data_IF_060307147797
#
_entry.id   IF_060307147797
#
_cell.length_a   1.000
_cell.length_b   1.000
_cell.length_c   1.000
_cell.angle_alpha   90.00
_cell.angle_beta   90.00
_cell.angle_gamma   90.00
#
_symmetry.space_group_name_H-M   'P 1'
#
loop_
_entity.id
_entity.type
_entity.pdbx_description
1 polymer ?
#
# COMPACT_ATOMS: atom_id res chain seq x y z
N UNK A 1 12.93 6.39 -30.30
CA UNK A 1 14.05 6.24 -29.33
C UNK A 1 12.96 5.32 -28.35
N UNK A 2 12.80 4.37 -28.32
CA UNK A 2 11.80 3.78 -27.26
C UNK A 2 12.21 4.42 -25.89
N UNK A 3 11.50 4.68 -25.17
CA UNK A 3 12.14 4.48 -23.47
C UNK A 3 11.75 3.51 -22.85
N UNK A 4 13.10 2.46 -22.90
CA UNK A 4 13.18 1.49 -22.11
C UNK A 4 12.70 1.48 -20.77
N UNK A 5 11.57 2.01 -20.09
CA UNK A 5 10.50 1.72 -18.71
C UNK A 5 11.73 0.51 -18.10
N UNK A 6 12.99 0.25 -17.58
CA UNK A 6 13.42 -0.96 -17.04
C UNK A 6 12.65 -0.65 -15.65
N UNK A 7 11.38 -1.26 -15.68
CA UNK A 7 10.81 -0.87 -14.34
C UNK A 7 11.22 -2.02 -13.21
N UNK A 8 12.12 -1.25 -12.03
CA UNK A 8 12.91 -2.18 -11.13
C UNK A 8 11.37 -2.79 -10.27
N UNK A 9 11.33 -3.67 -10.47
CA UNK A 9 10.16 -5.05 -9.58
C UNK A 9 10.34 -4.85 -8.24
N UNK A 10 12.17 -4.52 -8.22
CA UNK A 10 12.29 -4.93 -6.55
C UNK A 10 11.85 -3.45 -5.76
N UNK A 11 12.16 -2.28 -6.82
CA UNK A 11 11.39 -1.08 -6.18
C UNK A 11 10.00 -0.81 -5.16
N UNK A 12 9.52 -1.65 -6.50
CA UNK A 12 7.83 -1.50 -6.50
C UNK A 12 7.96 -2.71 -5.28
N UNK A 13 8.33 -3.79 -5.12
CA UNK A 13 8.37 -4.72 -4.00
C UNK A 13 8.86 -4.16 -2.93
N UNK A 14 9.71 -3.29 -2.50
CA UNK A 14 9.70 -2.74 -1.45
C UNK A 14 9.65 -1.44 -0.90
N UNK A 15 8.67 -0.85 -1.86
CA UNK A 15 7.33 0.20 -1.73
C UNK A 15 6.36 -0.59 -0.64
N UNK A 16 6.03 -1.18 -1.55
CA UNK A 16 4.79 -2.49 -1.11
C UNK A 16 5.37 -2.80 0.33
N UNK A 17 6.57 -3.18 0.59
CA UNK A 17 7.04 -3.45 1.88
C UNK A 17 6.81 -2.98 3.06
N UNK A 18 6.93 -1.97 2.84
CA UNK A 18 7.29 -0.27 3.12
C UNK A 18 5.54 0.16 3.65
N UNK A 19 4.84 -0.16 2.81
CA UNK A 19 3.34 0.44 2.88
C UNK A 19 2.43 -0.38 3.58
N UNK A 20 3.02 -1.76 4.07
CA UNK A 20 2.53 -2.66 4.84
C UNK A 20 2.91 -2.39 6.00
N UNK A 21 4.08 -1.98 6.44
CA UNK A 21 4.28 -2.18 7.98
C UNK A 21 3.76 -0.76 7.78
N UNK A 22 4.06 0.19 7.71
CA UNK A 22 3.28 1.69 8.07
C UNK A 22 2.08 1.56 8.05
N UNK A 23 1.05 0.89 7.77
CA UNK A 23 -0.37 0.49 8.00
C UNK A 23 -0.80 -0.35 9.19
N UNK A 24 0.41 -1.27 9.39
CA UNK A 24 0.25 -2.23 10.92
C UNK A 24 0.54 -1.12 11.76
N UNK A 25 1.65 -0.11 11.56
CA UNK A 25 2.01 0.69 12.88
C UNK A 25 0.64 1.63 12.68
N UNK A 26 -0.07 2.23 11.81
CA UNK A 26 -0.87 3.39 12.14
C UNK A 26 -2.35 2.62 12.50
N UNK A 27 -2.84 1.89 11.53
CA UNK A 27 -4.04 0.87 11.99
C UNK A 27 -4.13 0.61 13.24
N UNK A 28 -3.20 0.01 14.05
CA UNK A 28 -3.09 -0.37 15.42
C UNK A 28 -3.45 1.00 16.56
N UNK A 29 -3.25 2.49 15.64
CA UNK A 29 -3.95 4.17 16.94
C UNK A 29 -4.97 3.43 17.43
N UNK A 30 -5.43 3.45 18.41
CA UNK A 30 -6.83 4.21 19.37
C UNK A 30 -6.44 5.38 19.98
N UNK A 31 -7.60 6.40 19.62
CA UNK A 31 -7.70 7.50 20.32
C UNK A 31 -8.52 7.03 21.84
N UNK A 32 -7.80 7.01 22.92
CA UNK A 32 -8.54 7.26 24.13
C UNK A 32 -9.71 8.55 24.02
N UNK A 33 -10.89 8.61 24.76
CA UNK A 33 -11.57 9.62 24.78
C UNK A 33 -11.24 10.50 26.37
N UNK A 34 -11.06 11.67 26.24
CA UNK A 34 -10.37 11.83 27.78
C UNK A 34 -11.57 11.71 28.60
N UNK A 35 -11.47 11.21 29.62
CA UNK A 35 -12.25 10.53 30.87
C UNK A 35 -13.26 12.16 31.55
N UNK A 36 -11.92 13.28 31.39
CA UNK A 36 -12.32 14.00 32.43
C UNK A 36 -13.07 15.75 32.27
N UNK A 37 -13.38 15.46 31.21
CA UNK A 37 -13.49 16.73 30.49
C UNK A 37 -14.58 16.89 31.28
N UNK A 38 -14.98 18.15 32.17
CA UNK A 38 -15.91 18.33 33.06
C UNK A 38 -16.82 19.40 32.53
N UNK A 39 -17.34 19.74 31.37
CA UNK A 39 -18.21 19.91 31.01
C UNK A 39 -18.41 19.07 29.28
N UNK A 40 -19.85 18.69 29.28
CA UNK A 40 -20.93 18.33 28.63
C UNK A 40 -20.26 18.45 27.01
N UNK A 41 -20.19 19.31 26.58
CA UNK A 41 -19.88 19.86 24.97
C UNK A 41 -18.51 19.28 24.29
N UNK A 42 -17.52 19.51 25.59
CA UNK A 42 -16.13 19.13 25.68
C UNK A 42 -16.21 17.33 24.87
N UNK A 43 -16.91 16.72 26.12
CA UNK A 43 -16.85 15.18 25.89
C UNK A 43 -17.47 15.40 24.55
N UNK A 44 -18.31 15.46 24.23
CA UNK A 44 -19.43 15.13 22.75
C UNK A 44 -18.25 15.54 21.50
N UNK A 45 -17.59 16.83 21.64
CA UNK A 45 -16.59 16.80 20.60
C UNK A 45 -15.73 16.19 20.57
N UNK A 46 -14.94 16.06 21.56
CA UNK A 46 -14.11 14.70 21.79
C UNK A 46 -14.51 13.37 20.99
N UNK A 47 -15.90 13.08 21.50
CA UNK A 47 -16.02 11.59 20.77
C UNK A 47 -16.29 11.63 19.33
N UNK A 48 -16.67 13.12 18.88
CA UNK A 48 -16.80 13.49 17.48
C UNK A 48 -15.74 13.14 16.53
N UNK A 49 -14.99 14.01 17.57
CA UNK A 49 -13.29 14.04 16.67
C UNK A 49 -12.78 12.39 16.63
N UNK A 50 -12.28 11.73 17.80
CA UNK A 50 -12.45 9.99 18.09
C UNK A 50 -12.99 8.90 17.08
N UNK A 51 -14.13 9.36 16.62
CA UNK A 51 -15.06 8.98 15.55
C UNK A 51 -14.79 9.52 14.40
N UNK A 52 -14.40 10.51 13.86
CA UNK A 52 -13.82 11.18 12.41
C UNK A 52 -12.91 10.75 12.26
N UNK A 53 -11.46 10.87 13.63
CA UNK A 53 -10.03 10.64 13.01
C UNK A 53 -10.32 8.54 12.83
N UNK A 54 -10.89 8.14 13.52
CA UNK A 54 -10.92 6.15 13.33
C UNK A 54 -11.35 6.31 12.24
N UNK A 55 -12.15 6.53 11.22
CA UNK A 55 -13.03 6.47 10.01
C UNK A 55 -12.11 7.26 9.17
N UNK A 56 -11.68 8.29 9.46
CA UNK A 56 -10.57 8.54 7.89
C UNK A 56 -9.31 7.80 7.98
N UNK A 57 -8.76 7.47 9.63
CA UNK A 57 -7.80 6.44 9.68
C UNK A 57 -8.30 5.06 8.99
N UNK A 58 -9.27 4.92 9.33
CA UNK A 58 -9.58 3.45 8.83
C UNK A 58 -9.45 3.71 6.99
N UNK A 59 -10.12 4.47 6.43
CA UNK A 59 -9.98 5.07 4.85
C UNK A 59 -8.82 4.68 4.09
N UNK A 60 -7.73 5.62 5.13
CA UNK A 60 -6.77 5.78 4.65
C UNK A 60 -5.31 4.29 4.48
N UNK A 61 -5.64 3.80 5.46
CA UNK A 61 -5.70 2.58 5.65
C UNK A 61 -6.22 1.51 4.54
N UNK A 62 -7.29 1.25 4.26
CA UNK A 62 -7.85 0.55 2.71
C UNK A 62 -6.97 1.50 1.53
N UNK A 63 -7.16 2.87 1.45
CA UNK A 63 -6.30 3.14 0.33
C UNK A 63 -5.10 3.34 -0.09
N UNK A 64 -4.58 2.88 1.08
CA UNK A 64 -2.58 2.18 1.50
C UNK A 64 -2.73 0.81 1.20
N UNK A 65 -3.74 0.03 0.86
CA UNK A 65 -3.48 -1.57 0.90
C UNK A 65 -3.90 -1.83 -0.50
N UNK A 66 -5.22 -0.81 -0.74
CA UNK A 66 -4.85 -0.82 -2.37
C UNK A 66 -4.05 -0.50 -3.16
N UNK A 67 -2.94 0.57 -2.99
CA UNK A 67 -2.08 1.27 -3.56
C UNK A 67 -0.73 -0.20 -3.30
N UNK A 68 -0.76 -0.51 -2.19
CA UNK A 68 0.36 -1.65 -1.93
C UNK A 68 0.22 -2.97 -3.13
N UNK A 69 -1.22 -3.46 -3.35
CA UNK A 69 -1.72 -4.43 -4.09
C UNK A 69 -1.23 -4.04 -5.39
N UNK A 70 -1.50 -3.12 -6.04
CA UNK A 70 -1.02 -2.09 -7.22
C UNK A 70 0.11 -2.94 -7.42
N UNK A 71 1.21 -1.93 -6.43
CA UNK A 71 2.33 -2.41 -6.99
C UNK A 71 2.90 -3.64 -6.71
N UNK A 72 2.65 -4.47 -5.88
CA UNK A 72 2.43 -6.01 -5.91
C UNK A 72 2.67 -6.75 -7.31
N UNK A 73 1.50 -6.50 -8.13
CA UNK A 73 0.65 -6.80 -8.63
C UNK A 73 1.14 -6.47 -10.20
N UNK A 74 2.05 -4.94 -10.51
CA UNK A 74 2.25 -4.00 -11.22
C UNK A 74 4.07 -5.02 -11.27
N UNK A 75 4.86 -5.34 -10.35
CA UNK A 75 5.71 -6.03 -10.23
C UNK A 75 5.80 -7.66 -10.63
N UNK A 76 5.30 -8.02 -10.62
CA UNK A 76 4.70 -9.28 -11.01
C UNK A 76 4.31 -9.80 -12.26
N UNK A 77 3.78 -8.69 -13.30
CA UNK A 77 3.33 -8.66 -14.65
C UNK A 77 4.66 -8.18 -15.29
N UNK A 78 5.21 -7.34 -14.55
CA UNK A 78 6.46 -7.15 -15.01
C UNK A 78 7.73 -8.61 -15.35
N UNK A 79 7.58 -8.94 -13.91
CA UNK A 79 8.37 -10.24 -14.02
C UNK A 79 8.01 -11.37 -14.67
N UNK A 80 6.67 -11.34 -14.74
CA UNK A 80 6.14 -12.37 -15.86
C UNK A 80 6.22 -12.39 -17.17
N UNK A 81 6.32 -11.07 -17.77
CA UNK A 81 6.93 -10.37 -19.26
C UNK A 81 8.33 -10.64 -19.49
N UNK A 82 8.89 -10.42 -18.45
CA UNK A 82 10.56 -10.64 -18.57
C UNK A 82 11.20 -12.09 -18.81
N UNK A 83 10.15 -12.68 -17.67
CA UNK A 83 9.86 -14.54 -18.11
C UNK A 83 9.63 -15.06 -19.73
N UNK A 84 8.99 -14.14 -19.80
CA UNK A 84 8.08 -14.83 -20.93
C UNK A 84 9.06 -14.72 -22.34
N UNK A 85 9.56 -13.21 -22.82
CA UNK A 85 10.73 -12.60 -23.75
C UNK A 85 11.80 -13.29 -23.64
N UNK A 86 12.09 -13.66 -22.50
CA UNK A 86 13.48 -14.90 -22.20
C UNK A 86 13.30 -16.13 -22.85
N UNK A 87 11.94 -16.49 -22.44
CA UNK A 87 11.76 -18.00 -22.79
C UNK A 87 11.68 -18.36 -24.48
N UNK A 88 11.07 -17.03 -25.17
CA UNK A 88 10.79 -16.55 -26.54
C UNK A 88 12.05 -16.47 -27.03
N UNK A 89 12.73 -15.90 -26.47
CA UNK A 89 14.75 -16.20 -27.12
C UNK A 89 15.05 -17.40 -26.55
N UNK A 90 15.21 -17.80 -25.64
CA UNK A 90 16.10 -19.01 -25.90
C UNK A 90 15.38 -20.19 -26.90
N UNK A 91 14.06 -20.20 -26.87
CA UNK A 91 13.05 -21.00 -27.83
C UNK A 91 14.09 -20.51 -29.54
N UNK A 92 14.02 -19.20 -30.50
CA UNK A 92 15.12 -18.69 -31.24
C UNK A 92 16.61 -19.35 -31.13
N UNK A 93 16.90 -19.51 -29.87
CA UNK A 93 18.48 -19.81 -30.57
C UNK A 93 18.67 -21.59 -30.18
N UNK A 94 17.67 -21.93 -30.03
CA UNK A 94 17.53 -23.51 -30.11
C UNK A 94 16.84 -24.07 -31.05
N UNK A 95 16.12 -23.71 -31.80
CA UNK A 95 15.46 -24.35 -33.17
C UNK A 95 15.76 -23.73 -34.14
N UNK A 96 17.21 -23.41 -34.40
CA UNK A 96 17.77 -22.97 -35.25
C UNK A 96 18.91 -24.09 -35.43
#
# INVERSE_FOLDING_TARGET
>A
MSQDYEVDTDVLRAMAAKTRRIIADVGATDLTPPTSAGHEWVVAASERFAETWSAGLAARVTDSDDFTERLATTARVFDEGTDAAKAEVDAMIWEE
#
